data_IF_951811011198
#
_entry.id   IF_951811011198
#
_cell.length_a   1.000
_cell.length_b   1.000
_cell.length_c   1.000
_cell.angle_alpha   90.00
_cell.angle_beta   90.00
_cell.angle_gamma   90.00
#
_symmetry.space_group_name_H-M   'P 1'
#
loop_
_entity.id
_entity.type
_entity.pdbx_description
1 polymer ?
#
# COMPACT_ATOMS: atom_id res chain seq x y z
N UNK A 1 0.51 14.95 11.44
CA UNK A 1 0.40 14.32 10.14
C UNK A 1 1.77 13.29 10.01
N UNK A 2 2.81 14.05 10.12
CA UNK A 2 4.03 13.48 10.60
C UNK A 2 4.27 12.22 11.56
N UNK A 3 3.81 12.07 12.23
CA UNK A 3 3.83 10.83 13.75
C UNK A 3 2.82 9.99 12.92
N UNK A 4 1.82 10.24 12.61
CA UNK A 4 0.42 9.11 11.99
C UNK A 4 1.37 8.66 11.17
N UNK A 5 1.90 9.11 9.81
CA UNK A 5 2.92 8.59 8.70
C UNK A 5 3.70 7.76 9.19
N UNK A 6 4.71 8.34 10.32
CA UNK A 6 5.49 7.21 10.84
C UNK A 6 5.41 6.20 11.73
N UNK A 7 4.26 6.03 12.55
CA UNK A 7 3.60 5.21 12.96
C UNK A 7 2.89 4.15 12.10
N UNK A 8 2.34 4.63 11.07
CA UNK A 8 1.35 3.82 10.36
C UNK A 8 2.67 2.28 9.61
N UNK A 9 3.96 3.49 9.25
CA UNK A 9 4.23 2.42 8.55
C UNK A 9 5.11 2.00 9.21
N UNK A 10 5.70 1.82 10.45
CA UNK A 10 6.11 1.08 11.61
C UNK A 10 5.26 0.22 12.13
N UNK A 11 4.22 0.45 12.17
CA UNK A 11 2.71 -0.70 12.17
C UNK A 11 2.70 -1.68 11.10
N UNK A 12 2.54 -1.19 10.26
CA UNK A 12 3.03 -1.82 8.48
C UNK A 12 3.96 -3.37 8.88
N UNK A 13 5.47 -2.29 8.90
CA UNK A 13 6.18 -3.39 8.77
C UNK A 13 6.35 -4.43 9.83
N UNK A 14 6.14 -3.96 11.24
CA UNK A 14 6.10 -4.85 12.28
C UNK A 14 4.93 -5.76 12.00
N UNK A 15 3.91 -5.73 11.42
CA UNK A 15 2.78 -6.74 11.17
C UNK A 15 4.06 -7.96 10.20
N UNK A 16 4.18 -7.36 9.09
CA UNK A 16 5.07 -7.72 7.67
C UNK A 16 6.58 -8.84 8.60
N UNK A 17 7.17 -7.90 9.64
CA UNK A 17 8.12 -8.66 10.00
C UNK A 17 8.07 -9.88 11.11
N UNK A 18 6.59 -9.82 11.85
CA UNK A 18 6.31 -10.91 13.19
C UNK A 18 5.71 -11.80 12.32
N UNK A 19 5.06 -11.81 11.18
CA UNK A 19 4.34 -12.70 10.54
C UNK A 19 5.48 -13.56 9.66
N UNK A 20 5.93 -13.11 8.96
CA UNK A 20 6.83 -13.78 7.92
C UNK A 20 8.82 -14.47 8.82
N UNK A 21 8.91 -13.55 9.82
CA UNK A 21 10.27 -14.05 10.68
C UNK A 21 9.72 -14.85 11.99
N UNK A 22 8.30 -14.84 12.36
CA UNK A 22 8.17 -15.54 13.75
C UNK A 22 9.04 -15.12 14.57
N UNK A 23 9.64 -13.94 15.38
CA UNK A 23 10.40 -13.50 16.25
C UNK A 23 9.96 -13.89 17.51
N UNK A 24 9.28 -14.62 18.13
CA UNK A 24 8.95 -14.72 19.36
C UNK A 24 8.61 -16.78 19.54
N UNK A 25 8.77 -17.44 20.55
CA UNK A 25 9.13 -18.52 21.03
C UNK A 25 7.30 -18.96 20.22
N UNK A 26 7.63 -20.03 19.90
CA UNK A 26 6.17 -20.98 19.55
C UNK A 26 5.06 -20.00 18.21
N UNK A 27 6.13 -19.05 18.23
CA UNK A 27 4.99 -17.87 17.11
C UNK A 27 4.16 -18.94 15.78
N UNK A 28 5.35 -19.35 15.09
CA UNK A 28 5.49 -19.86 13.96
C UNK A 28 4.70 -21.01 13.81
N UNK A 29 4.42 -21.75 15.03
CA UNK A 29 3.20 -22.88 15.06
C UNK A 29 1.65 -22.32 15.22
N UNK A 30 1.49 -21.10 15.97
CA UNK A 30 0.93 -20.81 15.80
C UNK A 30 -0.26 -19.67 15.07
N UNK A 31 -0.96 -20.63 14.20
CA UNK A 31 -1.30 -20.20 12.93
C UNK A 31 -2.06 -18.89 13.41
N UNK A 32 -3.29 -18.95 14.60
CA UNK A 32 -4.18 -18.47 14.07
C UNK A 32 -3.92 -17.15 14.98
N UNK A 33 -2.92 -17.24 16.34
CA UNK A 33 -1.77 -16.00 16.45
C UNK A 33 -1.09 -15.01 15.60
N UNK A 34 -1.02 -15.56 14.58
CA UNK A 34 0.01 -14.97 13.81
C UNK A 34 -0.81 -13.94 12.47
N UNK A 35 -1.89 -14.58 12.05
CA UNK A 35 -3.13 -14.25 11.70
C UNK A 35 -3.73 -12.78 11.98
N UNK A 36 -4.05 -13.34 13.51
CA UNK A 36 -3.92 -12.28 13.94
C UNK A 36 -3.55 -11.06 14.33
N UNK A 37 -2.32 -11.41 14.38
CA UNK A 37 -1.49 -10.13 14.62
C UNK A 37 -1.11 -9.35 13.27
N UNK A 38 -1.40 -10.22 12.22
CA UNK A 38 -1.11 -9.55 11.16
C UNK A 38 -2.19 -8.71 10.38
N UNK A 39 -3.42 -9.26 10.81
CA UNK A 39 -4.77 -8.57 10.40
C UNK A 39 -4.75 -7.58 11.29
N UNK A 40 -4.64 -7.47 12.70
CA UNK A 40 -4.53 -6.14 13.63
C UNK A 40 -3.58 -4.90 12.80
N UNK A 41 -2.66 -5.33 12.84
CA UNK A 41 -1.26 -4.18 12.47
C UNK A 41 -1.65 -3.72 11.11
N UNK A 42 -2.38 -4.68 10.14
CA UNK A 42 -2.35 -4.12 8.62
C UNK A 42 -3.63 -3.54 8.97
N UNK A 43 -4.95 -3.18 9.55
CA UNK A 43 -5.44 -2.42 9.92
C UNK A 43 -5.56 -1.17 10.47
N UNK A 44 -4.60 -1.20 11.77
CA UNK A 44 -4.16 -0.07 12.45
C UNK A 44 -3.36 0.71 11.18
N UNK A 45 -2.35 0.14 10.99
CA UNK A 45 -1.35 0.78 9.64
C UNK A 45 -2.07 1.69 8.81
N UNK A 46 -2.96 1.23 7.92
CA UNK A 46 -4.17 2.05 7.25
C UNK A 46 -4.74 2.91 7.45
N UNK A 47 -5.48 2.96 8.76
CA UNK A 47 -5.95 4.03 9.50
C UNK A 47 -5.50 5.01 9.60
N UNK A 48 -4.00 4.84 10.47
CA UNK A 48 -3.13 5.92 10.91
C UNK A 48 -2.41 6.46 9.34
N UNK A 49 -2.39 5.69 8.52
CA UNK A 49 -2.15 6.49 7.09
C UNK A 49 -3.12 7.40 6.72
N UNK A 50 -4.90 6.67 6.77
CA UNK A 50 -5.98 7.42 6.42
C UNK A 50 -5.78 8.87 7.43
N UNK A 51 -5.46 8.68 8.83
CA UNK A 51 -5.82 10.06 9.51
C UNK A 51 -4.74 11.27 8.90
N UNK A 52 -2.93 10.96 8.81
CA UNK A 52 -1.97 11.45 8.65
C UNK A 52 -2.51 12.17 7.79
N UNK A 53 -3.29 11.72 6.53
CA UNK A 53 -3.63 12.61 4.77
C UNK A 53 -4.73 13.92 5.53
N UNK A 54 -5.80 13.09 6.40
CA UNK A 54 -6.49 13.80 6.82
C UNK A 54 -5.85 15.07 7.73
N UNK A 55 -4.90 14.97 8.64
CA UNK A 55 -4.38 15.96 9.34
C UNK A 55 -3.52 16.70 8.58
N UNK A 56 -2.62 16.34 7.52
CA UNK A 56 -2.09 16.92 6.10
C UNK A 56 -2.72 18.20 5.72
N UNK A 57 -4.30 17.70 5.48
CA UNK A 57 -5.05 18.67 4.53
C UNK A 57 -5.91 20.05 6.06
N UNK A 58 -6.24 18.91 7.22
CA UNK A 58 -6.41 20.00 8.39
C UNK A 58 -5.57 21.21 8.46
N UNK A 59 -4.08 20.95 8.72
CA UNK A 59 -2.41 21.51 8.61
C UNK A 59 -2.89 22.70 7.99
N UNK A 60 -3.11 22.44 6.10
CA UNK A 60 -3.02 22.98 5.04
C UNK A 60 -3.84 23.98 5.29
N UNK A 61 -5.09 24.00 5.61
CA UNK A 61 -6.68 25.01 5.88
C UNK A 61 -6.18 25.70 6.92
N UNK A 62 -5.85 25.25 8.34
CA UNK A 62 -6.08 25.64 9.10
C UNK A 62 -4.71 26.46 9.83
N UNK A 63 -3.83 25.86 10.21
CA UNK A 63 -2.69 26.17 9.94
C UNK A 63 -1.19 26.55 9.24
N UNK A 64 -1.40 26.71 8.16
CA UNK A 64 0.01 26.78 7.25
C UNK A 64 0.00 28.37 6.84
N UNK A 65 0.57 28.82 6.61
CA UNK A 65 0.60 30.70 6.03
C UNK A 65 1.73 30.51 5.46
N UNK A 66 1.45 31.16 4.36
CA UNK A 66 2.06 31.41 3.46
C UNK A 66 3.61 32.51 3.86
N UNK A 67 4.95 32.38 4.08
CA UNK A 67 5.45 33.32 5.13
C UNK A 67 6.40 34.37 3.88
N UNK A 68 5.81 35.24 3.74
CA UNK A 68 6.42 36.54 2.57
C UNK A 68 7.93 36.81 3.03
N UNK A 69 7.79 36.42 3.93
CA UNK A 69 9.29 37.37 4.71
C UNK A 69 10.72 36.15 4.28
N UNK A 70 10.16 35.10 3.98
CA UNK A 70 11.32 34.17 3.34
C UNK A 70 11.66 35.04 2.21
N UNK A 71 13.29 34.80 1.93
CA UNK A 71 13.94 35.51 0.83
C UNK A 71 13.54 34.67 -0.51
N UNK A 72 12.68 33.62 -0.55
CA UNK A 72 12.54 32.97 -2.13
C UNK A 72 10.68 32.88 -1.87
N UNK A 73 10.51 33.43 -0.68
CA UNK A 73 8.96 33.32 -0.66
C UNK A 73 8.27 32.30 -0.61
N UNK A 74 9.22 31.01 -0.62
CA UNK A 74 8.64 29.90 -1.14
C UNK A 74 9.49 29.10 0.13
N UNK A 75 9.07 28.45 1.24
CA UNK A 75 9.07 26.92 2.05
C UNK A 75 9.05 25.76 1.39
N UNK A 76 9.13 24.74 2.18
CA UNK A 76 9.37 23.31 1.71
C UNK A 76 7.77 23.49 0.94
N UNK A 77 6.90 23.23 1.95
CA UNK A 77 5.48 23.27 1.66
C UNK A 77 4.71 24.06 0.33
N UNK A 78 5.53 25.10 0.33
CA UNK A 78 4.81 26.29 -0.52
C UNK A 78 5.35 25.67 -1.83
N UNK A 79 6.42 25.00 -1.54
CA UNK A 79 7.45 24.52 -3.45
C UNK A 79 6.00 23.37 -3.56
N UNK A 80 5.77 22.30 -2.94
CA UNK A 80 4.81 21.12 -2.90
C UNK A 80 3.63 21.53 -3.89
N UNK A 81 2.78 23.10 -3.27
CA UNK A 81 1.41 23.40 -3.18
C UNK A 81 1.92 24.25 -4.91
N UNK A 82 3.10 24.31 -4.78
CA UNK A 82 3.45 25.18 -6.79
C UNK A 82 3.00 24.16 -7.58
N UNK A 83 3.51 22.76 -7.69
CA UNK A 83 3.98 22.03 -8.63
C UNK A 83 3.34 21.07 -7.77
N UNK A 84 1.80 21.02 -7.66
CA UNK A 84 1.09 20.35 -7.18
C UNK A 84 0.00 19.46 -8.47
N UNK A 85 0.09 20.19 -9.42
CA UNK A 85 -0.83 19.63 -10.88
C UNK A 85 0.56 18.57 -10.79
N UNK A 86 1.87 18.78 -11.15
CA UNK A 86 2.35 17.78 -11.16
C UNK A 86 2.66 16.35 -10.58
N UNK A 87 2.37 16.32 -9.24
CA UNK A 87 2.36 15.83 -8.67
C UNK A 87 1.02 14.32 -8.45
N UNK A 88 0.07 15.42 -8.95
CA UNK A 88 -1.39 14.66 -9.21
C UNK A 88 -1.35 13.97 -10.34
N UNK A 89 -1.03 14.82 -11.17
CA UNK A 89 -0.76 13.93 -12.72
C UNK A 89 0.25 13.11 -13.26
N UNK A 90 1.33 13.15 -12.54
CA UNK A 90 1.93 11.50 -12.49
C UNK A 90 1.32 10.66 -11.40
N UNK A 91 1.01 10.88 -10.28
CA UNK A 91 0.02 9.62 -9.57
C UNK A 91 -1.20 9.41 -10.31
N UNK A 92 -1.44 10.25 -11.05
CA UNK A 92 -2.80 9.44 -12.22
C UNK A 92 -2.17 8.95 -12.97
N UNK A 93 -1.15 9.41 -13.97
CA UNK A 93 -0.58 8.49 -15.24
C UNK A 93 -0.09 6.91 -14.72
N UNK A 94 0.31 6.90 -13.09
CA UNK A 94 0.92 5.26 -11.94
C UNK A 94 -0.02 4.70 -12.02
N UNK A 95 -1.09 5.26 -11.53
CA UNK A 95 -2.16 4.72 -11.09
C UNK A 95 -2.70 3.83 -12.47
N UNK A 96 -3.61 4.66 -13.80
CA UNK A 96 -3.61 4.00 -14.74
C UNK A 96 -3.27 3.18 -15.33
N UNK A 97 -1.27 3.33 -15.40
CA UNK A 97 -0.66 2.55 -15.69
C UNK A 97 -0.56 0.96 -15.02
N UNK A 98 -0.92 1.07 -14.01
CA UNK A 98 -0.91 -0.30 -12.85
C UNK A 98 -2.38 -0.73 -13.18
N UNK A 99 -3.00 0.12 -13.08
CA UNK A 99 -4.81 -1.10 -13.50
C UNK A 99 -4.82 -1.21 -14.90
N UNK A 100 -4.54 -0.97 -15.92
CA UNK A 100 -4.46 -1.69 -17.19
C UNK A 100 -3.71 -2.39 -17.41
N UNK A 101 -1.91 -2.33 -16.84
CA UNK A 101 -1.00 -3.98 -17.40
C UNK A 101 -0.98 -4.43 -16.38
N UNK A 102 -1.67 -4.70 -14.74
CA UNK A 102 -1.91 -5.77 -13.78
C UNK A 102 -2.97 -6.47 -14.50
N UNK A 103 -4.33 -5.77 -14.91
CA UNK A 103 -5.60 -6.35 -15.41
C UNK A 103 -5.35 -6.93 -16.90
N UNK A 104 -4.42 -6.05 -17.19
CA UNK A 104 -4.35 -6.69 -19.03
C UNK A 104 -3.57 -8.47 -18.38
N UNK A 105 -2.55 -8.47 -18.13
CA UNK A 105 -2.02 -9.49 -17.74
C UNK A 105 -2.49 -10.72 -17.12
N UNK A 106 -3.72 -10.33 -15.93
CA UNK A 106 -4.94 -11.15 -15.50
C UNK A 106 -5.56 -11.60 -16.62
N UNK A 107 -6.11 -10.80 -17.71
CA UNK A 107 -6.82 -11.16 -19.27
C UNK A 107 -6.33 -12.13 -20.18
N UNK A 108 -4.71 -11.54 -20.26
CA UNK A 108 -3.93 -12.63 -20.99
C UNK A 108 -4.04 -13.48 -21.18
N UNK A 109 -3.56 -13.94 -19.38
CA UNK A 109 -3.48 -15.55 -18.73
C UNK A 109 -4.73 -16.19 -18.95
N UNK A 110 -5.65 -15.72 -18.33
CA UNK A 110 -6.96 -16.44 -18.18
C UNK A 110 -7.11 -17.18 -19.77
N UNK A 111 -7.12 -16.02 -20.43
CA UNK A 111 -7.65 -16.37 -21.73
C UNK A 111 -6.77 -17.01 -22.76
N UNK A 112 -5.13 -17.29 -22.21
CA UNK A 112 -4.62 -17.80 -22.99
C UNK A 112 -4.54 -19.71 -22.38
N UNK A 113 -5.16 -19.63 -20.99
CA UNK A 113 -5.45 -20.51 -20.60
C UNK A 113 -6.95 -21.60 -20.60
N UNK A 114 -7.62 -20.62 -21.16
CA UNK A 114 -8.74 -20.96 -21.35
C UNK A 114 -8.76 -21.81 -22.72
N UNK A 115 -8.01 -21.03 -23.87
CA UNK A 115 -8.11 -21.81 -24.97
C UNK A 115 -7.02 -22.51 -24.89
N UNK A 116 -6.27 -23.58 -23.63
CA UNK A 116 -5.52 -24.62 -23.65
C UNK A 116 -4.50 -24.49 -24.43
N UNK A 117 -3.88 -23.29 -24.11
CA UNK A 117 -2.18 -22.67 -24.73
C UNK A 117 -1.27 -21.94 -22.84
N UNK A 118 -1.55 -22.56 -21.81
CA UNK A 118 -1.21 -21.78 -21.04
C UNK A 118 0.44 -21.53 -21.07
N UNK A 119 0.91 -22.18 -22.00
CA UNK A 119 2.62 -21.66 -22.21
C UNK A 119 2.56 -20.30 -22.98
N UNK A 120 1.63 -19.98 -23.39
CA UNK A 120 1.73 -18.46 -23.66
C UNK A 120 1.17 -17.06 -22.67
N UNK A 121 1.50 -17.80 -21.39
CA UNK A 121 0.71 -16.57 -20.41
C UNK A 121 2.41 -16.09 -19.98
N UNK A 122 1.86 -15.03 -19.67
CA UNK A 122 3.03 -14.10 -19.07
C UNK A 122 3.29 -14.25 -17.75
N UNK A 123 4.38 -14.57 -17.62
CA UNK A 123 4.57 -15.27 -16.10
C UNK A 123 5.94 -14.12 -16.05
N UNK A 124 5.97 -13.33 -15.01
CA UNK A 124 6.97 -12.44 -14.74
C UNK A 124 7.82 -12.90 -13.07
N UNK A 125 8.50 -13.23 -13.17
CA UNK A 125 8.89 -13.70 -11.92
C UNK A 125 9.63 -12.46 -11.27
N UNK A 126 9.01 -12.64 -9.59
CA UNK A 126 9.31 -11.50 -8.56
C UNK A 126 10.84 -11.72 -8.05
N UNK A 127 11.74 -11.53 -8.76
CA UNK A 127 13.24 -11.66 -9.02
C UNK A 127 13.75 -10.73 -7.34
N UNK A 128 13.29 -9.53 -7.47
CA UNK A 128 13.57 -8.54 -6.28
C UNK A 128 13.37 -9.10 -5.01
N UNK A 129 12.01 -9.55 -5.06
CA UNK A 129 11.58 -9.77 -3.72
C UNK A 129 12.08 -11.79 -3.36
N UNK A 130 12.45 -12.22 -4.14
CA UNK A 130 12.92 -13.81 -4.12
C UNK A 130 14.38 -13.35 -3.63
N UNK A 131 15.10 -12.32 -4.24
CA UNK A 131 16.59 -11.71 -3.66
C UNK A 131 16.43 -11.47 -2.25
N UNK A 132 15.31 -10.99 -1.86
CA UNK A 132 15.25 -10.61 -0.29
C UNK A 132 15.38 -11.28 0.73
N UNK A 133 14.12 -12.55 0.33
CA UNK A 133 14.18 -14.02 0.66
C UNK A 133 15.35 -14.61 1.00
N UNK A 134 16.06 -14.51 0.25
CA UNK A 134 17.54 -15.67 -0.70
C UNK A 134 18.50 -15.13 0.90
N UNK A 135 18.44 -13.50 0.09
CA UNK A 135 19.45 -12.62 2.08
C UNK A 135 18.82 -13.26 3.35
N UNK A 136 17.49 -13.59 3.38
CA UNK A 136 17.43 -13.67 4.77
C UNK A 136 17.36 -14.89 4.89
N UNK A 137 17.98 -15.75 4.14
CA UNK A 137 18.58 -17.84 3.91
C UNK A 137 17.48 -18.59 4.11
N UNK A 138 16.61 -17.63 2.83
CA UNK A 138 15.76 -18.82 1.37
C UNK A 138 16.85 -19.18 0.61
N UNK A 139 17.14 -20.59 0.55
CA UNK A 139 18.12 -21.12 -0.80
C UNK A 139 17.21 -21.48 -2.08
N UNK A 140 15.50 -21.53 -1.82
CA UNK A 140 15.35 -22.64 -2.62
C UNK A 140 14.95 -21.68 -4.11
N UNK A 141 15.72 -20.76 -3.94
CA UNK A 141 15.43 -19.92 -5.65
C UNK A 141 17.04 -19.82 -6.07
N UNK A 142 17.83 -20.30 -6.16
CA UNK A 142 19.27 -20.67 -6.59
C UNK A 142 19.80 -19.48 -6.83
N UNK A 143 19.87 -18.43 -5.92
CA UNK A 143 20.57 -17.07 -6.48
C UNK A 143 22.15 -17.21 -5.51
N UNK A 144 22.47 -18.79 -4.77
CA UNK A 144 23.99 -19.24 -4.16
C UNK A 144 24.41 -18.32 -3.25
N UNK A 145 23.30 -17.58 -2.38
CA UNK A 145 23.67 -16.79 -1.51
C UNK A 145 23.25 -17.75 -0.07
N UNK A 146 24.62 -18.31 0.22
CA UNK A 146 25.16 -19.26 0.79
C UNK A 146 25.21 -18.48 2.62
N UNK A 147 25.79 -17.56 2.66
CA UNK A 147 25.74 -16.84 3.61
C UNK A 147 25.27 -15.53 3.73
N UNK A 148 23.79 -15.20 4.42
CA UNK A 148 23.55 -14.34 4.29
C UNK A 148 23.57 -13.26 4.91
N UNK A 149 23.49 -11.57 5.30
CA UNK A 149 24.13 -10.82 5.42
C UNK A 149 23.14 -10.24 6.33
N UNK A 150 21.69 -10.85 6.59
CA UNK A 150 20.48 -10.84 7.18
C UNK A 150 20.77 -11.45 8.44
N UNK A 151 20.99 -10.72 9.46
CA UNK A 151 20.76 -11.39 11.27
C UNK A 151 19.93 -12.53 11.19
N UNK A 152 18.94 -12.64 10.41
CA UNK A 152 17.48 -13.46 10.52
C UNK A 152 18.24 -14.58 10.28
N UNK A 153 19.09 -14.91 9.26
CA UNK A 153 19.22 -16.03 8.40
C UNK A 153 18.96 -17.32 9.20
N UNK A 154 20.21 -17.58 9.95
CA UNK A 154 19.95 -18.91 10.80
C UNK A 154 18.72 -19.06 11.51
N UNK A 155 17.66 -18.10 11.91
CA UNK A 155 16.59 -18.49 12.23
C UNK A 155 15.66 -18.61 11.14
N UNK A 156 15.66 -18.10 10.27
CA UNK A 156 14.79 -18.24 9.19
C UNK A 156 14.68 -20.19 8.57
N UNK A 157 16.14 -20.27 8.56
CA UNK A 157 16.67 -21.68 8.01
C UNK A 157 16.11 -22.83 9.11
N UNK A 158 16.42 -22.35 10.21
CA UNK A 158 15.89 -23.45 11.80
C UNK A 158 14.64 -23.74 11.62
N UNK A 159 13.67 -22.78 11.52
CA UNK A 159 12.28 -22.30 11.73
C UNK A 159 11.82 -23.01 10.43
N UNK A 160 12.18 -22.77 9.34
CA UNK A 160 11.63 -23.63 7.93
C UNK A 160 11.79 -24.99 7.76
N UNK A 161 12.82 -25.52 8.36
CA UNK A 161 13.35 -26.83 8.63
C UNK A 161 11.86 -27.62 9.27
N UNK A 162 11.38 -26.67 10.12
CA UNK A 162 10.73 -27.20 11.34
C UNK A 162 9.28 -27.16 11.09
N UNK A 163 8.68 -25.53 10.79
CA UNK A 163 7.40 -24.98 10.27
C UNK A 163 7.23 -24.94 8.66
N UNK A 164 7.93 -24.67 8.33
CA UNK A 164 7.56 -24.29 6.55
C UNK A 164 6.89 -23.08 6.45
N UNK A 165 6.89 -22.42 7.42
CA UNK A 165 5.34 -21.33 7.45
C UNK A 165 6.70 -20.13 7.47
N UNK A 166 7.76 -19.61 7.54
CA UNK A 166 8.35 -18.84 6.83
C UNK A 166 8.71 -18.36 5.62
N UNK A 167 8.69 -16.91 5.50
CA UNK A 167 9.27 -16.12 3.88
C UNK A 167 8.95 -17.52 3.03
N UNK A 168 7.39 -17.42 2.65
CA UNK A 168 6.73 -18.63 2.08
C UNK A 168 7.14 -18.26 0.40
N UNK A 169 7.01 -18.82 -0.26
CA UNK A 169 7.46 -19.17 -1.40
C UNK A 169 6.87 -17.94 -1.97
N UNK A 170 7.29 -17.37 -3.12
CA UNK A 170 6.76 -16.17 -3.98
C UNK A 170 6.92 -16.49 -5.72
N UNK A 171 5.73 -16.73 -6.61
CA UNK A 171 6.31 -17.04 -8.35
C UNK A 171 5.65 -15.73 -8.64
N UNK A 172 5.50 -15.79 -10.01
CA UNK A 172 4.50 -14.89 -11.21
C UNK A 172 2.89 -14.54 -10.46
N UNK A 173 2.29 -15.99 -9.78
CA UNK A 173 0.89 -15.19 -9.75
C UNK A 173 1.17 -14.16 -8.23
N UNK A 174 2.35 -13.96 -7.72
CA UNK A 174 2.20 -13.37 -6.28
C UNK A 174 2.88 -11.78 -6.86
N UNK A 175 3.59 -11.76 -7.87
CA UNK A 175 4.14 -10.69 -8.90
C UNK A 175 2.67 -9.76 -8.83
N UNK A 176 1.40 -10.77 -9.65
CA UNK A 176 0.25 -9.77 -10.06
C UNK A 176 -0.27 -9.41 -8.94
N UNK A 177 -0.47 -10.48 -7.82
CA UNK A 177 -1.13 -10.10 -6.79
C UNK A 177 -0.39 -8.84 -5.72
N UNK A 178 0.74 -8.88 -5.69
CA UNK A 178 1.22 -7.39 -5.11
C UNK A 178 1.07 -6.18 -6.39
N UNK A 179 1.25 -6.30 -7.16
CA UNK A 179 0.94 -5.20 -8.16
C UNK A 179 -0.77 -4.50 -8.32
N UNK A 180 -1.27 -5.77 -8.33
CA UNK A 180 -3.12 -4.95 -7.71
C UNK A 180 -3.03 -4.75 -6.29
N UNK A 181 -2.25 -4.66 -5.51
CA UNK A 181 -2.24 -4.13 -4.31
C UNK A 181 -1.68 -2.95 -4.38
N UNK A 182 -0.35 -2.24 -5.29
CA UNK A 182 0.72 -1.55 -5.47
C UNK A 182 -0.90 -0.16 -6.30
N UNK A 183 -1.14 -1.12 -7.39
CA UNK A 183 -2.36 -0.06 -7.26
C UNK A 183 -3.99 0.36 -6.66
N UNK A 184 -4.36 -0.44 -6.00
CA UNK A 184 -4.76 0.25 -4.48
C UNK A 184 -4.25 1.71 -4.05
N UNK A 185 -2.66 1.04 -3.75
CA UNK A 185 -2.12 2.02 -2.57
C UNK A 185 -2.05 3.58 -3.50
N UNK A 186 -1.30 3.30 -4.76
CA UNK A 186 -1.32 4.64 -5.52
C UNK A 186 -2.66 4.91 -5.71
N UNK A 187 -3.80 4.65 -5.81
CA UNK A 187 -5.49 5.16 -5.99
C UNK A 187 -5.44 5.84 -4.83
N UNK A 188 -5.54 5.26 -3.88
CA UNK A 188 -5.86 5.97 -2.01
C UNK A 188 -4.89 6.63 -1.90
N UNK A 189 -3.45 6.95 -2.29
CA UNK A 189 -3.00 7.93 -2.03
C UNK A 189 -3.00 9.14 -2.96
N UNK A 190 -3.57 8.88 -4.29
CA UNK A 190 -3.56 9.75 -5.57
C UNK A 190 -5.23 11.02 -4.71
N UNK A 191 -6.28 9.77 -4.14
CA UNK A 191 -7.43 10.47 -4.26
C UNK A 191 -7.10 11.23 -2.45
N UNK A 192 -6.07 10.86 -1.85
CA UNK A 192 -5.60 11.12 -0.44
C UNK A 192 -5.11 12.87 -0.21
N UNK A 193 -4.09 13.07 -1.68
CA UNK A 193 -3.14 14.03 -1.81
C UNK A 193 -3.46 14.78 -2.67
N UNK A 194 -4.39 14.66 -3.48
CA UNK A 194 -5.51 15.23 -4.71
C UNK A 194 -6.22 16.22 -3.25
N UNK A 195 -6.84 15.72 -2.33
CA UNK A 195 -7.87 16.43 -1.37
C UNK A 195 -7.09 17.41 -0.58
N UNK A 196 -5.92 16.85 0.34
CA UNK A 196 -4.93 17.46 0.82
C UNK A 196 -4.38 18.80 0.12
N UNK A 197 -3.74 18.76 -1.20
CA UNK A 197 -2.77 19.34 -2.37
C UNK A 197 -4.19 20.74 -2.64
N UNK A 198 -5.63 20.56 -2.30
CA UNK A 198 -6.35 21.30 -3.15
C UNK A 198 -7.32 21.43 -1.93
N UNK A 199 -7.34 21.28 -0.88
CA UNK A 199 -8.03 21.90 0.30
C UNK A 199 -7.91 23.02 0.51
N UNK A 200 -6.71 24.33 0.28
CA UNK A 200 -6.87 25.43 0.00
C UNK A 200 -7.56 25.65 -0.85
N UNK A 201 -7.76 25.61 -2.19
CA UNK A 201 -8.09 25.98 -2.94
C UNK A 201 -8.12 25.02 -4.59
N UNK A 202 -8.90 24.63 -5.67
CA UNK A 202 -9.05 23.98 -6.83
C UNK A 202 -9.52 24.87 -7.66
N UNK A 203 -9.19 24.68 -8.55
CA UNK A 203 -9.77 24.97 -10.10
C UNK A 203 -10.91 25.19 -10.30
N UNK A 204 -11.95 24.47 -9.74
CA UNK A 204 -13.28 24.53 -8.94
C UNK A 204 -13.71 25.20 -8.14
N UNK A 205 -12.91 25.32 -7.15
CA UNK A 205 -13.43 26.20 -6.01
C UNK A 205 -12.08 26.57 -5.54
N UNK A 206 -11.40 27.94 -5.86
CA UNK A 206 -10.48 28.79 -5.27
C UNK A 206 -10.10 29.13 -4.01
N UNK A 207 -11.65 29.13 -3.72
CA UNK A 207 -11.48 29.58 -2.41
C UNK A 207 -11.79 28.99 -0.93
N UNK A 208 -11.77 27.75 -1.68
CA UNK A 208 -11.97 26.63 0.07
C UNK A 208 -11.42 26.93 1.02
N UNK A 209 -9.94 27.23 1.31
CA UNK A 209 -9.83 27.98 2.47
C UNK A 209 -10.79 28.92 3.45
N UNK A 210 -11.42 29.09 3.14
CA UNK A 210 -12.90 30.56 3.21
C UNK A 210 -13.56 29.58 3.73
N UNK A 211 -13.77 28.29 3.46
CA UNK A 211 -15.25 27.45 3.97
C UNK A 211 -14.96 26.43 4.47
N UNK A 212 -13.56 26.52 4.97
CA UNK A 212 -12.37 25.05 6.20
C UNK A 212 -12.66 23.93 5.49
N UNK A 213 -12.21 22.74 5.92
CA UNK A 213 -11.63 21.63 6.01
C UNK A 213 -12.93 20.98 5.56
N UNK A 214 -13.81 20.63 6.21
CA UNK A 214 -15.45 20.32 6.16
C UNK A 214 -16.41 20.82 5.77
N UNK A 215 -17.02 20.57 4.64
CA UNK A 215 -18.64 21.60 4.59
C UNK A 215 -19.00 20.88 3.59
N UNK A 216 -20.31 21.20 3.10
CA UNK A 216 -21.78 20.21 2.06
C UNK A 216 -21.06 19.99 1.02
N UNK A 217 -21.32 21.36 0.50
CA UNK A 217 -20.79 21.96 -1.21
C UNK A 217 -20.71 23.43 -1.12
N UNK A 218 -20.63 23.85 -2.78
CA UNK A 218 -20.74 25.52 -3.03
C UNK A 218 -21.63 25.07 -3.76
N UNK A 219 -22.63 24.86 -3.63
CA UNK A 219 -23.84 24.40 -4.45
C UNK A 219 -24.01 23.98 -6.03
N UNK A 220 -25.15 23.88 -6.87
CA UNK A 220 -25.32 23.47 -8.40
C UNK A 220 -24.29 24.19 -9.20
N UNK A 221 -23.76 24.94 -8.96
CA UNK A 221 -23.40 25.64 -10.04
C UNK A 221 -22.03 25.34 -10.69
N UNK A 222 -21.33 25.51 -11.45
CA UNK A 222 -19.80 24.98 -12.09
C UNK A 222 -20.03 23.46 -12.66
N UNK A 223 -21.63 22.84 -12.95
CA UNK A 223 -21.78 21.61 -13.01
C UNK A 223 -21.67 20.46 -11.39
N UNK A 224 -21.91 21.51 -10.46
CA UNK A 224 -22.26 20.49 -9.56
C UNK A 224 -20.75 20.94 -8.40
N UNK A 225 -20.68 20.96 -7.41
CA UNK A 225 -20.09 21.37 -6.17
C UNK A 225 -19.96 20.27 -5.11
N UNK A 226 -20.70 18.84 -5.63
CA UNK A 226 -20.85 17.55 -4.71
C UNK A 226 -19.54 17.16 -4.05
N UNK A 227 -19.22 16.54 -3.09
CA UNK A 227 -17.78 16.04 -2.51
C UNK A 227 -16.62 16.85 -2.73
N UNK A 228 -16.79 18.40 -2.55
CA UNK A 228 -15.73 19.11 -3.11
C UNK A 228 -14.75 19.63 -1.88
N UNK A 229 -15.20 19.36 -0.79
CA UNK A 229 -13.94 19.68 0.55
C UNK A 229 -13.31 18.27 0.81
N UNK A 230 -11.93 18.74 1.29
CA UNK A 230 -10.97 18.03 1.44
C UNK A 230 -11.33 16.98 2.41
N UNK A 231 -12.36 16.77 3.39
CA UNK A 231 -12.58 15.75 4.25
C UNK A 231 -13.82 15.37 3.49
N UNK A 232 -14.06 15.59 2.02
CA UNK A 232 -15.14 14.46 1.20
C UNK A 232 -14.14 13.49 0.16
N UNK A 233 -13.09 14.18 0.09
CA UNK A 233 -11.87 13.56 -0.35
C UNK A 233 -11.30 12.06 0.70
N UNK A 234 -10.92 12.67 2.08
CA UNK A 234 -11.07 11.62 3.02
C UNK A 234 -12.14 10.87 2.81
N UNK A 235 -13.23 10.77 2.93
CA UNK A 235 -14.14 10.04 2.58
C UNK A 235 -14.28 9.36 1.58
N UNK A 236 -13.90 9.58 0.50
CA UNK A 236 -13.96 8.69 -0.71
C UNK A 236 -13.05 7.89 -0.89
N UNK A 237 -11.68 8.17 -0.20
CA UNK A 237 -10.40 7.70 -0.45
C UNK A 237 -10.60 6.36 0.50
N UNK A 238 -11.72 6.10 2.20
CA UNK A 238 -11.82 5.14 2.49
C UNK A 238 -12.14 3.99 1.68
N UNK A 239 -13.11 4.09 0.80
CA UNK A 239 -13.54 2.90 -0.04
C UNK A 239 -12.67 2.67 -0.48
N UNK A 240 -11.63 3.11 -1.21
CA UNK A 240 -10.41 2.51 -1.51
C UNK A 240 -9.66 2.21 -0.82
N UNK A 241 -9.67 2.31 0.28
CA UNK A 241 -8.75 2.22 1.51
C UNK A 241 -8.95 0.69 2.16
N UNK A 242 -9.98 0.88 2.07
CA UNK A 242 -11.28 -0.74 2.49
C UNK A 242 -10.76 -2.10 1.62
N UNK A 243 -11.09 -1.46 0.28
CA UNK A 243 -10.74 -2.54 -1.40
C UNK A 243 -9.24 -2.81 -1.01
N UNK A 244 -8.36 -1.57 -0.70
CA UNK A 244 -6.96 -2.10 -1.09
C UNK A 244 -6.58 -3.24 0.19
N UNK A 245 -7.20 -2.56 1.81
CA UNK A 245 -6.44 -3.70 2.38
C UNK A 245 -7.13 -5.28 2.69
N UNK A 246 -8.90 -5.21 2.19
CA UNK A 246 -8.87 -6.50 1.24
C UNK A 246 -8.32 -6.81 0.43
N UNK A 247 -8.23 -6.39 -0.77
CA UNK A 247 -7.21 -7.40 -1.00
C UNK A 247 -5.60 -8.23 -0.86
N UNK A 248 -5.28 -6.79 -0.18
CA UNK A 248 -4.53 -7.30 0.97
C UNK A 248 -4.35 -8.75 1.97
N UNK A 249 -5.03 -8.39 2.44
CA UNK A 249 -6.08 -9.57 3.97
C UNK A 249 -5.97 -10.76 3.04
N UNK A 250 -6.82 -10.55 1.52
CA UNK A 250 -6.87 -12.12 0.89
C UNK A 250 -6.11 -12.70 0.33
N UNK A 251 -5.12 -12.01 -0.30
CA UNK A 251 -4.27 -12.45 -0.58
C UNK A 251 -3.22 -13.01 0.52
N UNK A 252 -2.90 -12.37 1.65
CA UNK A 252 -2.43 -13.42 2.48
C UNK A 252 -3.48 -14.50 3.17
N UNK A 253 -4.54 -14.03 3.68
CA UNK A 253 -5.19 -15.84 4.07
C UNK A 253 -5.30 -16.81 3.25
N UNK A 254 -5.04 -16.35 1.74
CA UNK A 254 -5.38 -17.78 1.23
C UNK A 254 -4.42 -18.27 1.14
N UNK A 255 -2.86 -17.25 0.85
CA UNK A 255 -2.05 -18.00 0.74
C UNK A 255 -1.16 -18.68 2.10
N UNK A 256 -1.74 -18.10 2.96
CA UNK A 256 -0.95 -18.76 4.53
C UNK A 256 -1.91 -19.79 4.38
N UNK A 257 -3.41 -19.99 4.20
CA UNK A 257 -4.18 -21.21 5.26
C UNK A 257 -3.93 -22.20 3.58
N UNK A 258 -3.76 -21.84 2.48
CA UNK A 258 -3.02 -22.87 1.57
C UNK A 258 -2.27 -23.95 2.12
N UNK A 259 -0.72 -23.25 2.68
CA UNK A 259 0.20 -23.89 2.82
C UNK A 259 0.05 -24.25 4.86
N UNK A 260 -0.68 -23.95 5.21
CA UNK A 260 -1.40 -24.76 6.82
C UNK A 260 -1.65 -25.72 6.51
N UNK A 261 -2.69 -25.80 5.87
CA UNK A 261 -3.73 -26.96 5.31
C UNK A 261 -2.46 -27.94 4.84
N UNK A 262 -1.73 -27.59 3.84
CA UNK A 262 -0.95 -28.93 3.38
C UNK A 262 0.36 -29.21 4.50
N UNK A 263 0.52 -28.29 5.36
CA UNK A 263 1.19 -28.66 6.39
C UNK A 263 0.48 -30.15 7.27
N UNK A 264 -0.57 -29.28 7.67
CA UNK A 264 -1.45 -30.55 8.51
C UNK A 264 -1.79 -31.39 8.31
N UNK A 265 -2.52 -31.49 6.73
CA UNK A 265 -3.65 -32.76 6.27
C UNK A 265 -1.81 -33.70 5.29
N UNK A 266 -0.61 -33.31 5.25
CA UNK A 266 0.26 -34.46 4.67
C UNK A 266 0.56 -34.82 5.72
#
# INVERSE_FOLDING_TARGET
>A
SLACSGVSVITSVVGQHIYSLAPYPYLAYDYVTTVALYLHHSWIASLLMMAAFAHAGIFLVRDYTINPASASGEDIIGRVLAHKAAIISHLSWVSLWLGFHTLGVYIHNDTVSAFGEPQNQILIEPIFAQLIQASSGKSMYGYGLFESVNPSSGWVQTVNKSAGSLLLPIGPGDMLAHHAIALGLHITVLILIKGALDARGSKLMPDKIHFGYGFACDGPGRGGTCDISAWDSFYLAMFWMLNTNAWTIFYFHWKELTIWQNITFQ
#
